data_IF_075759163282
#
_entry.id   IF_075759163282
#
_cell.length_a   1.000
_cell.length_b   1.000
_cell.length_c   1.000
_cell.angle_alpha   90.00
_cell.angle_beta   90.00
_cell.angle_gamma   90.00
#
_symmetry.space_group_name_H-M   'P 1'
#
loop_
_entity.id
_entity.type
_entity.pdbx_description
1 polymer ?
#
# COMPACT_ATOMS: atom_id res chain seq x y z
N UNK A 1 49.95 62.50 -28.23
CA UNK A 1 49.82 61.44 -29.46
C UNK A 1 49.72 60.24 -28.12
N UNK A 2 48.20 59.46 -27.85
CA UNK A 2 47.49 58.45 -26.66
C UNK A 2 47.92 57.29 -27.59
N UNK A 3 48.61 56.37 -26.52
CA UNK A 3 49.03 54.95 -27.10
C UNK A 3 47.22 54.36 -26.34
N UNK A 4 46.37 54.11 -27.40
CA UNK A 4 45.06 53.46 -27.03
C UNK A 4 45.37 51.87 -26.40
N UNK A 5 45.48 51.54 -25.17
CA UNK A 5 44.94 50.25 -24.82
C UNK A 5 44.07 49.30 -25.31
N UNK A 6 44.53 48.24 -26.32
CA UNK A 6 43.66 47.32 -26.22
C UNK A 6 43.60 46.00 -25.62
N UNK A 7 42.73 45.91 -24.86
CA UNK A 7 42.23 44.81 -23.45
C UNK A 7 41.36 44.35 -24.56
N UNK A 8 41.54 42.73 -24.69
CA UNK A 8 40.96 41.97 -25.26
C UNK A 8 40.23 41.49 -24.20
N UNK A 9 38.96 41.53 -23.92
CA UNK A 9 38.08 41.14 -23.02
C UNK A 9 37.48 39.79 -23.32
N UNK A 10 38.85 38.14 -23.55
CA UNK A 10 37.80 37.04 -23.90
C UNK A 10 36.75 36.75 -22.92
N UNK A 11 35.68 37.51 -23.03
CA UNK A 11 34.39 36.89 -22.71
C UNK A 11 34.01 35.53 -22.33
N UNK A 12 34.34 34.74 -21.95
CA UNK A 12 33.72 33.33 -21.11
C UNK A 12 32.53 33.48 -20.77
N UNK A 13 31.58 33.57 -22.01
CA UNK A 13 30.01 33.26 -22.10
C UNK A 13 30.26 31.54 -21.19
N UNK A 14 30.71 31.16 -20.02
CA UNK A 14 29.79 29.81 -19.47
C UNK A 14 28.62 30.02 -19.58
N UNK A 15 27.99 29.65 -20.57
CA UNK A 15 26.22 28.96 -20.08
C UNK A 15 26.25 28.46 -19.28
N UNK A 16 26.04 28.12 -17.98
CA UNK A 16 25.20 27.09 -17.19
C UNK A 16 24.59 26.93 -17.99
N UNK A 17 24.08 25.48 -18.66
CA UNK A 17 22.92 25.34 -18.76
C UNK A 17 22.04 24.48 -17.45
N UNK A 18 21.62 25.46 -16.55
CA UNK A 18 21.29 24.93 -15.79
C UNK A 18 19.62 23.82 -16.52
N UNK A 19 20.00 22.63 -16.01
CA UNK A 19 19.16 21.19 -16.49
C UNK A 19 17.72 22.12 -15.05
N UNK A 20 16.78 22.16 -15.64
CA UNK A 20 15.48 22.14 -15.31
C UNK A 20 15.22 20.20 -14.99
N UNK A 21 14.97 20.22 -13.86
CA UNK A 21 15.18 19.19 -12.85
C UNK A 21 13.63 18.94 -13.03
N UNK A 22 12.94 18.91 -14.40
CA UNK A 22 11.62 18.43 -14.34
C UNK A 22 11.23 16.64 -13.87
N UNK A 23 11.27 17.01 -12.24
CA UNK A 23 11.30 16.12 -11.63
C UNK A 23 9.76 16.11 -11.68
N UNK A 24 8.77 15.35 -12.38
CA UNK A 24 7.01 14.90 -12.51
C UNK A 24 6.90 15.18 -11.25
N UNK A 25 5.96 16.20 -11.03
CA UNK A 25 5.28 16.11 -9.45
C UNK A 25 4.02 15.13 -9.97
N UNK A 26 4.37 13.89 -8.63
CA UNK A 26 3.19 13.41 -8.37
C UNK A 26 2.38 14.14 -7.84
N UNK A 27 1.11 14.28 -8.14
CA UNK A 27 -0.34 14.59 -7.86
C UNK A 27 -0.62 13.31 -6.78
N UNK A 28 -1.52 13.95 -5.75
CA UNK A 28 -2.15 12.97 -4.82
C UNK A 28 -3.63 13.62 -4.89
N UNK A 29 -4.60 12.46 -5.48
CA UNK A 29 -5.74 12.70 -5.41
C UNK A 29 -6.70 12.00 -4.16
N UNK A 30 -7.41 12.45 -3.93
CA UNK A 30 -8.15 11.74 -2.32
C UNK A 30 -9.49 11.69 -2.51
N UNK A 31 -10.25 10.45 -2.05
CA UNK A 31 -11.45 10.29 -3.03
C UNK A 31 -11.93 9.39 -1.46
N UNK A 32 -13.14 9.52 -1.22
CA UNK A 32 -13.84 9.26 0.00
C UNK A 32 -14.97 7.85 -0.46
N UNK A 33 -15.28 6.78 0.07
CA UNK A 33 -16.30 6.32 -0.29
C UNK A 33 -17.52 6.60 0.28
N UNK A 34 -19.01 6.76 -0.45
CA UNK A 34 -20.07 7.34 -0.53
C UNK A 34 -20.56 7.18 0.78
N UNK A 35 -20.26 6.14 1.78
CA UNK A 35 -20.61 5.98 3.50
C UNK A 35 -19.63 5.12 3.84
N UNK A 36 -18.61 6.07 4.77
CA UNK A 36 -18.08 5.88 5.50
C UNK A 36 -18.42 5.51 6.81
N UNK A 37 -17.69 3.48 7.03
CA UNK A 37 -18.24 3.80 8.57
C UNK A 37 -17.23 3.67 9.24
N UNK A 38 -17.03 2.93 10.92
CA UNK A 38 -15.77 3.39 11.40
C UNK A 38 -15.52 1.85 10.80
N UNK A 39 -14.10 2.01 10.68
CA UNK A 39 -12.91 0.28 10.92
C UNK A 39 -13.42 -0.52 11.89
N UNK A 40 -13.13 -1.54 11.16
CA UNK A 40 -13.22 -2.88 12.48
C UNK A 40 -11.58 -2.92 12.97
N UNK A 41 -11.21 -3.53 14.26
CA UNK A 41 -10.08 -3.55 14.36
C UNK A 41 -8.78 -4.12 12.86
N UNK A 42 -7.69 -4.00 13.10
CA UNK A 42 -6.92 -4.53 12.02
C UNK A 42 -7.25 -4.50 10.48
N UNK A 43 -8.23 -3.66 9.98
CA UNK A 43 -8.72 -3.45 8.86
C UNK A 43 -8.03 -2.69 8.17
N UNK A 44 -8.61 -2.93 6.66
CA UNK A 44 -7.32 -1.60 5.82
C UNK A 44 -8.43 -0.50 5.56
N UNK A 45 -7.97 0.82 6.47
CA UNK A 45 -8.78 2.18 6.18
C UNK A 45 -8.69 2.52 4.90
N UNK A 46 -7.72 2.35 3.69
CA UNK A 46 -8.08 2.82 2.25
C UNK A 46 -6.67 2.07 1.69
N UNK A 47 -6.71 2.52 0.70
CA UNK A 47 -5.91 1.83 -0.89
C UNK A 47 -5.34 3.44 -1.26
N UNK A 48 -4.14 2.82 -1.63
CA UNK A 48 -3.15 4.02 -2.79
C UNK A 48 -2.94 2.73 -3.43
N UNK A 49 -3.43 4.08 -5.40
CA UNK A 49 -3.23 3.34 -6.18
C UNK A 49 -2.13 4.44 -7.22
N UNK A 50 -0.97 4.06 -7.27
CA UNK A 50 0.01 4.58 -8.45
C UNK A 50 -0.78 4.54 -9.81
N UNK A 51 -1.00 5.61 -10.75
CA UNK A 51 -1.31 5.47 -12.32
C UNK A 51 -0.86 6.54 -12.73
N UNK A 52 -1.03 6.46 -13.95
CA UNK A 52 -1.01 7.93 -14.77
C UNK A 52 -2.05 8.09 -15.32
N UNK A 53 -2.11 9.23 -15.19
CA UNK A 53 -3.52 10.22 -15.60
C UNK A 53 -3.36 10.76 -17.10
N UNK A 54 -4.49 10.40 -17.95
CA UNK A 54 -4.12 11.16 -19.21
C UNK A 54 -5.13 12.36 -18.75
N UNK A 55 -4.77 13.46 -18.98
CA UNK A 55 -5.20 15.03 -18.86
C UNK A 55 -5.69 15.33 -20.87
N UNK A 56 -6.69 16.45 -20.43
CA UNK A 56 -7.36 16.99 -21.57
C UNK A 56 -6.29 17.59 -22.61
N UNK A 57 -5.54 17.47 -22.51
CA UNK A 57 -4.36 18.16 -23.74
C UNK A 57 -3.43 17.19 -23.92
N UNK A 58 -3.84 15.48 -23.54
CA UNK A 58 -3.32 14.15 -24.22
C UNK A 58 -2.04 13.86 -22.84
N UNK A 59 -1.60 14.65 -22.61
CA UNK A 59 -0.26 14.20 -21.88
C UNK A 59 -0.20 13.20 -20.57
N UNK A 60 -0.10 12.59 -20.35
CA UNK A 60 0.24 11.40 -18.98
C UNK A 60 1.25 11.82 -17.72
N UNK A 61 0.38 12.29 -16.55
CA UNK A 61 1.02 12.56 -15.17
C UNK A 61 1.03 11.61 -14.32
N UNK A 62 2.08 11.42 -13.56
CA UNK A 62 1.90 10.17 -12.94
C UNK A 62 0.95 10.87 -11.21
N UNK A 63 0.00 9.78 -11.26
CA UNK A 63 -0.93 10.34 -9.99
C UNK A 63 -0.90 9.44 -8.93
N UNK A 64 -0.80 9.60 -7.28
CA UNK A 64 -1.11 8.99 -6.35
C UNK A 64 -2.65 8.99 -5.83
N UNK A 65 -3.50 8.03 -6.65
CA UNK A 65 -5.37 7.82 -5.61
C UNK A 65 -5.46 7.43 -4.42
N UNK A 66 -5.31 7.88 -3.90
CA UNK A 66 -5.98 7.45 -2.18
C UNK A 66 -7.27 7.07 -2.34
N UNK A 67 -8.24 6.19 -1.68
CA UNK A 67 -9.21 5.88 -1.41
C UNK A 67 -9.64 5.38 -0.08
N UNK A 68 -10.35 6.08 0.05
CA UNK A 68 -10.58 6.16 2.04
C UNK A 68 -11.84 4.81 1.98
N UNK A 69 -11.59 3.88 2.44
CA UNK A 69 -12.76 2.74 2.59
C UNK A 69 -13.67 2.73 3.85
N UNK A 70 -12.66 3.09 5.33
CA UNK A 70 -13.85 3.54 6.33
C UNK A 70 -12.58 4.72 7.05
N UNK A 71 -12.98 5.00 8.27
CA UNK A 71 -12.82 5.62 9.41
C UNK A 71 -12.38 5.16 10.49
N UNK A 72 -11.00 5.43 10.64
CA UNK A 72 -10.32 5.31 12.06
C UNK A 72 -10.71 5.56 13.39
N UNK A 73 -10.71 4.84 14.16
CA UNK A 73 -11.58 4.89 15.50
C UNK A 73 -10.51 6.04 16.09
N UNK A 74 -11.22 6.96 16.59
CA UNK A 74 -10.41 8.25 17.29
C UNK A 74 -9.29 9.26 16.01
N UNK A 75 -9.68 9.33 15.33
CA UNK A 75 -9.38 9.49 13.89
C UNK A 75 -10.53 10.66 13.14
N UNK A 76 -10.06 11.89 12.25
CA UNK A 76 -10.84 12.38 11.05
C UNK A 76 -10.89 11.66 9.97
N UNK A 77 -10.32 10.57 9.88
CA UNK A 77 -9.87 9.69 8.79
C UNK A 77 -8.94 8.57 8.89
N UNK A 78 -8.58 8.29 7.34
CA UNK A 78 -7.83 6.75 7.08
C UNK A 78 -5.95 7.67 7.07
N UNK A 79 -5.48 7.07 7.76
CA UNK A 79 -3.49 7.79 7.69
C UNK A 79 -2.86 7.15 6.50
N UNK A 80 -2.63 8.19 5.18
CA UNK A 80 -1.99 7.65 4.34
C UNK A 80 -0.33 8.03 4.68
N UNK A 81 0.33 8.36 5.29
CA UNK A 81 1.34 8.11 6.01
C UNK A 81 2.19 6.93 5.64
N UNK A 82 3.84 6.58 5.60
CA UNK A 82 4.25 5.39 4.79
C UNK A 82 4.41 4.78 6.32
N UNK A 83 4.40 5.50 8.00
CA UNK A 83 4.21 4.43 9.00
C UNK A 83 2.83 3.73 8.82
N UNK A 84 1.84 3.56 8.43
CA UNK A 84 0.78 3.35 8.37
C UNK A 84 0.23 2.38 6.90
N UNK A 85 1.56 2.75 5.94
CA UNK A 85 1.14 1.84 4.40
C UNK A 85 1.93 1.12 4.63
N UNK A 86 1.24 -0.46 4.06
CA UNK A 86 1.71 -1.36 3.64
C UNK A 86 2.03 -1.83 1.98
N UNK A 87 3.06 -2.07 1.49
CA UNK A 87 3.26 -2.71 0.01
C UNK A 87 2.81 -3.73 -0.68
N UNK A 88 1.63 -3.81 -1.39
CA UNK A 88 1.10 -4.71 -1.90
C UNK A 88 1.44 -5.16 -3.40
N UNK A 89 1.97 -4.00 -4.42
CA UNK A 89 2.75 -4.09 -5.29
C UNK A 89 3.41 -3.10 -5.75
N UNK A 90 3.81 -2.79 -7.01
CA UNK A 90 4.78 -1.92 -7.45
C UNK A 90 3.58 -0.47 -7.77
N UNK A 91 2.11 -0.87 -7.57
CA UNK A 91 1.32 0.21 -7.84
C UNK A 91 -0.12 0.05 -6.66
N UNK A 92 0.21 -0.74 -5.86
CA UNK A 92 -0.85 -0.73 -5.33
C UNK A 92 -0.26 -0.45 -3.53
N UNK A 93 -0.75 0.09 -2.34
CA UNK A 93 -0.55 0.01 -1.00
C UNK A 93 -1.63 0.46 -0.59
N UNK A 94 -1.88 -0.28 0.90
CA UNK A 94 -2.97 -0.43 1.82
C UNK A 94 -2.61 0.38 3.17
N UNK A 95 -3.54 1.14 3.04
CA UNK A 95 -3.43 2.27 4.40
C UNK A 95 -3.83 1.52 5.92
N UNK A 96 -3.58 1.88 6.98
CA UNK A 96 -3.88 1.04 8.48
C UNK A 96 -4.10 1.58 9.54
N UNK A 97 -5.02 1.77 9.92
CA UNK A 97 -5.28 2.75 11.65
C UNK A 97 -4.37 2.61 12.37
N UNK A 98 -3.46 1.52 12.19
CA UNK A 98 -2.37 1.60 13.26
C UNK A 98 -1.30 1.37 12.77
N UNK A 99 -0.30 1.76 13.35
CA UNK A 99 1.28 1.83 12.45
C UNK A 99 1.36 0.35 12.18
N UNK A 100 2.63 0.72 10.98
CA UNK A 100 3.09 -1.12 10.83
C UNK A 100 3.98 -1.36 11.76
N UNK A 101 4.31 -1.01 11.82
CA UNK A 101 5.28 -1.24 13.68
C UNK A 101 4.38 -1.97 14.66
N UNK A 102 3.08 -1.88 14.55
CA UNK A 102 2.92 -2.25 15.58
C UNK A 102 2.08 -3.89 14.88
N UNK A 103 2.72 -4.32 14.04
CA UNK A 103 2.26 -5.25 13.22
C UNK A 103 3.48 -6.35 13.65
N UNK A 104 3.35 -7.41 14.12
CA UNK A 104 4.15 -8.51 13.91
C UNK A 104 4.95 -9.13 12.44
N UNK A 105 6.06 -9.22 12.27
CA UNK A 105 6.54 -9.78 10.82
C UNK A 105 5.65 -11.19 10.92
N UNK A 106 5.13 -11.48 9.62
CA UNK A 106 4.45 -13.22 9.90
C UNK A 106 5.56 -13.81 9.10
N UNK A 107 5.32 -15.34 10.11
CA UNK A 107 6.00 -16.18 9.96
C UNK A 107 5.96 -17.05 8.36
N UNK A 108 7.06 -18.23 7.98
CA UNK A 108 6.79 -18.73 6.79
C UNK A 108 5.25 -19.52 6.96
N UNK A 109 4.66 -19.36 6.03
CA UNK A 109 3.56 -20.28 5.93
C UNK A 109 2.16 -19.68 6.45
N UNK A 110 2.40 -18.52 7.49
CA UNK A 110 1.26 -17.73 8.42
C UNK A 110 0.20 -17.02 7.20
N UNK A 111 -1.19 -16.76 7.96
CA UNK A 111 -1.48 -16.10 7.22
C UNK A 111 -1.51 -14.61 7.60
N UNK A 112 -1.30 -13.84 6.65
CA UNK A 112 -1.00 -12.63 6.69
C UNK A 112 -2.31 -11.65 6.73
N UNK A 113 -3.14 -11.85 5.97
CA UNK A 113 -4.11 -11.15 6.31
C UNK A 113 -5.52 -12.01 5.78
N UNK A 114 -6.54 -11.56 6.17
CA UNK A 114 -8.17 -12.24 5.46
C UNK A 114 -8.76 -10.69 4.65
N UNK A 115 -9.29 -11.57 3.68
CA UNK A 115 -10.62 -11.01 3.26
C UNK A 115 -12.05 -11.20 3.56
N UNK A 116 -12.30 -10.12 4.62
CA UNK A 116 -13.74 -10.67 5.36
C UNK A 116 -14.59 -10.26 4.60
N UNK A 117 -15.77 -11.00 3.56
CA UNK A 117 -16.60 -10.89 2.82
C UNK A 117 -18.00 -10.20 2.63
N UNK A 118 -18.82 -10.06 2.73
CA UNK A 118 -20.30 -9.38 2.94
C UNK A 118 -20.04 -8.90 5.24
N UNK A 119 -19.36 -8.09 5.29
CA UNK A 119 -19.04 -7.77 6.95
C UNK A 119 -20.36 -7.38 7.31
N UNK A 120 -20.74 -7.73 8.38
CA UNK A 120 -22.03 -6.75 9.43
C UNK A 120 -20.83 -5.44 9.43
N UNK A 121 -20.03 -6.09 10.64
CA UNK A 121 -19.21 -4.31 10.71
C UNK A 121 -18.75 -3.03 9.53
N UNK A 122 -19.37 -3.81 8.45
CA UNK A 122 -19.38 -2.79 7.16
C UNK A 122 -20.55 -3.05 6.23
N UNK A 123 -21.15 -2.86 7.07
CA UNK A 123 -22.64 -2.76 6.22
C UNK A 123 -23.34 -3.62 4.86
N UNK A 124 -22.54 -4.65 5.11
CA UNK A 124 -22.21 -5.83 3.82
C UNK A 124 -21.12 -5.61 2.93
N UNK A 125 -20.03 -4.89 3.49
CA UNK A 125 -19.03 -4.38 2.77
C UNK A 125 -17.90 -5.48 2.95
N UNK A 126 -16.68 -5.58 2.17
CA UNK A 126 -15.82 -6.68 2.11
C UNK A 126 -14.65 -5.79 2.57
N UNK A 127 -13.63 -6.44 3.34
CA UNK A 127 -12.33 -5.58 3.74
C UNK A 127 -11.34 -6.28 3.97
N UNK A 128 -10.25 -6.31 4.59
CA UNK A 128 -9.04 -6.87 4.46
C UNK A 128 -8.62 -6.67 5.66
N UNK A 129 -8.94 -7.88 6.81
CA UNK A 129 -8.12 -7.29 7.69
C UNK A 129 -6.55 -8.23 7.93
N UNK A 130 -5.64 -7.40 8.45
CA UNK A 130 -4.02 -7.33 8.76
C UNK A 130 -3.84 -8.51 10.31
N UNK A 131 -3.32 -9.69 9.64
CA UNK A 131 -2.81 -10.22 10.93
C UNK A 131 -1.20 -9.87 11.07
N UNK A 132 -0.20 -10.29 9.81
CA UNK A 132 0.71 -9.54 10.16
C UNK A 132 1.36 -9.23 9.32
N UNK A 133 2.23 -8.66 9.28
CA UNK A 133 3.23 -7.59 7.85
C UNK A 133 3.66 -8.91 7.00
N UNK A 134 3.75 -8.72 5.72
CA UNK A 134 4.84 -9.78 5.20
C UNK A 134 5.76 -9.20 4.80
N UNK A 135 7.29 -9.53 5.17
CA UNK A 135 8.97 -9.40 4.74
C UNK A 135 8.70 -8.02 3.67
N UNK A 136 9.65 -7.47 3.25
CA UNK A 136 9.93 -6.41 2.32
C UNK A 136 10.09 -7.89 1.17
N UNK A 137 9.05 -7.09 0.26
CA UNK A 137 9.12 -8.18 -1.75
C UNK A 137 8.21 -8.76 -1.63
N UNK A 138 7.81 -9.58 -0.49
CA UNK A 138 6.52 -10.77 -0.51
C UNK A 138 5.53 -9.65 -0.42
N UNK A 139 4.47 -10.44 -1.69
CA UNK A 139 2.96 -9.34 -1.88
C UNK A 139 1.94 -10.97 -1.25
N UNK A 140 1.08 -11.09 -0.13
CA UNK A 140 0.22 -11.58 0.50
C UNK A 140 -0.61 -12.25 -0.90
N UNK A 141 -0.68 -13.67 -1.04
CA UNK A 141 -1.29 -14.29 -2.08
C UNK A 141 -2.24 -15.16 -1.69
N UNK A 142 -3.28 -14.96 -2.03
CA UNK A 142 -4.15 -16.45 -1.94
C UNK A 142 -4.11 -17.56 -2.07
N UNK A 143 -4.10 -17.99 -0.56
CA UNK A 143 -3.80 -18.98 -0.19
C UNK A 143 -4.40 -20.52 -0.86
N UNK A 144 -3.85 -20.98 -1.71
CA UNK A 144 -4.34 -22.24 -2.13
C UNK A 144 -3.99 -23.18 -1.50
N UNK A 145 -5.04 -23.80 -0.64
CA UNK A 145 -5.50 -24.40 0.27
C UNK A 145 -4.68 -25.69 -0.86
N UNK A 146 -3.90 -26.50 0.16
CA UNK A 146 -3.98 -27.96 -0.24
C UNK A 146 -4.50 -28.64 -0.32
N UNK A 147 -4.97 -29.60 -1.90
CA UNK A 147 -6.45 -30.33 -2.37
C UNK A 147 -6.51 -31.52 -1.17
N UNK A 148 -6.96 -30.77 0.16
CA UNK A 148 -7.10 -31.31 1.44
C UNK A 148 -7.89 -30.49 2.41
N UNK A 149 -8.90 -29.87 2.69
CA UNK A 149 -10.06 -29.28 3.47
C UNK A 149 -9.22 -28.15 3.07
N UNK A 150 -10.30 -27.11 2.10
CA UNK A 150 -10.21 -25.55 2.72
C UNK A 150 -11.21 -25.52 3.67
N UNK A 151 -10.39 -25.04 5.10
CA UNK A 151 -11.36 -24.58 5.93
C UNK A 151 -11.99 -23.02 5.66
N UNK A 152 -12.86 -23.23 5.03
CA UNK A 152 -13.84 -22.29 5.28
C UNK A 152 -14.76 -22.24 6.79
N UNK A 153 -13.55 -21.38 7.02
CA UNK A 153 -14.54 -21.33 9.04
C UNK A 153 -15.84 -20.38 8.56
N UNK A 154 -17.00 -21.27 8.33
CA UNK A 154 -18.14 -20.71 8.33
C UNK A 154 -18.48 -20.62 9.98
N UNK A 155 -18.66 -18.89 10.39
CA UNK A 155 -19.33 -19.01 11.64
C UNK A 155 -20.44 -18.91 11.65
N UNK A 156 -21.69 -20.12 12.35
CA UNK A 156 -22.79 -20.04 12.39
C UNK A 156 -23.62 -19.17 13.02
N UNK A 157 -24.09 -18.59 12.09
CA UNK A 157 -25.28 -17.35 11.90
C UNK A 157 -26.64 -18.10 11.40
N UNK A 158 -27.11 -18.00 12.48
CA UNK A 158 -28.40 -18.93 12.38
C UNK A 158 -29.51 -18.45 10.78
N UNK A 159 -29.49 -19.71 10.21
CA UNK A 159 -31.05 -19.83 9.39
C UNK A 159 -30.79 -18.73 7.93
N UNK A 160 -30.13 -18.11 6.54
CA UNK A 160 -30.61 -18.35 6.12
C UNK A 160 -29.26 -18.53 4.73
N UNK A 161 -29.44 -19.61 3.84
CA UNK A 161 -28.73 -19.89 2.08
C UNK A 161 -28.65 -18.96 1.68
N UNK A 162 -28.51 -17.66 1.45
CA UNK A 162 -28.10 -16.68 0.82
C UNK A 162 -26.71 -15.46 1.47
N UNK A 163 -26.38 -15.84 2.35
CA UNK A 163 -25.49 -14.44 3.05
C UNK A 163 -24.23 -14.90 3.68
N UNK A 164 -23.62 -15.90 3.65
CA UNK A 164 -21.85 -16.75 4.12
C UNK A 164 -21.04 -15.40 4.03
N UNK A 165 -20.86 -14.89 4.82
CA UNK A 165 -19.47 -13.82 5.18
C UNK A 165 -18.87 -15.07 5.15
N UNK A 166 -18.26 -15.16 3.73
CA UNK A 166 -16.64 -15.90 3.45
C UNK A 166 -15.35 -15.36 4.06
N UNK A 167 -14.84 -15.95 4.54
CA UNK A 167 -13.42 -15.31 5.10
C UNK A 167 -12.79 -16.48 4.18
N UNK A 168 -11.74 -15.12 3.21
CA UNK A 168 -10.67 -15.79 2.72
C UNK A 168 -8.81 -15.57 2.73
N UNK A 169 -8.09 -16.52 3.45
CA UNK A 169 -7.13 -16.48 3.92
C UNK A 169 -6.04 -15.86 3.03
N UNK A 170 -4.91 -14.93 2.84
CA UNK A 170 -3.78 -14.70 2.19
C UNK A 170 -2.43 -14.99 3.19
N UNK A 171 -1.72 -15.39 2.39
CA UNK A 171 -0.45 -15.79 2.91
C UNK A 171 1.04 -14.95 2.02
N UNK A 172 1.80 -14.57 2.67
CA UNK A 172 3.00 -14.00 1.77
C UNK A 172 3.26 -15.18 0.57
N UNK A 173 3.63 -14.67 -0.03
CA UNK A 173 4.22 -15.40 -1.54
C UNK A 173 6.09 -15.73 -1.12
N UNK A 174 6.04 -16.99 -1.42
CA UNK A 174 7.73 -17.61 -1.58
C UNK A 174 8.12 -17.39 -0.21
N UNK A 175 7.76 -17.25 1.00
CA UNK A 175 8.19 -17.52 2.12
C UNK A 175 8.39 -19.08 2.31
N UNK A 176 9.43 -19.40 1.70
CA UNK A 176 9.81 -21.32 1.74
C UNK A 176 10.37 -21.44 3.19
N UNK A 177 10.17 -22.32 4.10
CA UNK A 177 10.97 -22.70 5.77
C UNK A 177 12.46 -22.46 5.59
N UNK A 178 12.85 -22.44 4.26
CA UNK A 178 14.68 -22.75 4.23
C UNK A 178 15.06 -21.17 4.56
N UNK A 179 14.19 -20.11 4.48
CA UNK A 179 14.87 -18.59 4.50
C UNK A 179 14.87 -18.16 5.70
N UNK A 180 14.66 -18.64 6.61
CA UNK A 180 14.33 -18.34 8.23
C UNK A 180 16.17 -18.22 8.53
N UNK A 181 16.84 -19.66 8.00
CA UNK A 181 18.22 -19.85 8.44
C UNK A 181 19.50 -18.44 8.38
N UNK A 182 18.81 -17.22 7.42
CA UNK A 182 19.56 -16.49 6.98
C UNK A 182 19.38 -14.92 7.29
N UNK A 183 18.12 -14.85 8.38
CA UNK A 183 17.60 -13.67 8.88
C UNK A 183 18.17 -13.70 10.21
N UNK A 184 18.31 -15.29 10.85
CA UNK A 184 19.24 -15.10 12.37
C UNK A 184 20.75 -14.88 12.62
N UNK A 185 21.36 -14.71 11.54
CA UNK A 185 22.47 -14.40 10.97
C UNK A 185 22.83 -12.97 10.67
N UNK A 186 22.02 -12.26 10.58
CA UNK A 186 22.30 -11.15 10.76
C UNK A 186 22.48 -9.81 11.93
N UNK A 187 22.10 -10.53 12.95
CA UNK A 187 21.41 -9.86 14.13
C UNK A 187 23.15 -9.77 15.01
N UNK A 188 24.56 -10.14 14.52
CA UNK A 188 25.81 -10.72 14.78
C UNK A 188 26.67 -9.35 14.40
N UNK A 189 26.26 -7.86 14.67
CA UNK A 189 27.10 -7.31 14.67
C UNK A 189 27.03 -6.08 14.76
#
# INVERSE_FOLDING_TARGET
>A
MEFVRLCIAVGCFVTYAFGQDDSEEIRNDFVSRPKLLFCPRNATCGDIFFQRRLLKDGTRRPENRHITNCICPGTDGCNFDDDHTIFQSTTHREALCAPVSSYNPCRPGQTARQLRMNSDNLDGQSYFEILCTCPRHFNPVEGRGRKGKSTYETYPTRFDSSDYAQVRPYRCSGMREEFLEELDGLDTY
#
